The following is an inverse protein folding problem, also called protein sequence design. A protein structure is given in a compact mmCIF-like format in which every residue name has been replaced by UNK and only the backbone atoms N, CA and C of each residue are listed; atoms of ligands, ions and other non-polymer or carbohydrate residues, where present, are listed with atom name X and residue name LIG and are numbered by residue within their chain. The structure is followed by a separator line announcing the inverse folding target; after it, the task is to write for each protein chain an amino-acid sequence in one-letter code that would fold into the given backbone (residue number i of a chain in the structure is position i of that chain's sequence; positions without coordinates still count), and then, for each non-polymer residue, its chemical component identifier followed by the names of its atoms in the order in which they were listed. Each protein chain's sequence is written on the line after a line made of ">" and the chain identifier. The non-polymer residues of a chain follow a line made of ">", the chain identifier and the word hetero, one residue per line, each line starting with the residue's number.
data_IF_236222778896
#
_entry.id   IF_236222778896
#
_cell.length_a   1.000
_cell.length_b   1.000
_cell.length_c   1.000
_cell.angle_alpha   90.00
_cell.angle_beta   90.00
_cell.angle_gamma   90.00
#
_symmetry.space_group_name_H-M   'P 1'
#
loop_
_entity.id
_entity.type
_entity.pdbx_description
1 polymer ?
#
# COMPACT_ATOMS: atom_id res chain seq x y z
N UNK A 1 15.16 -4.79 37.05
CA UNK A 1 15.74 -3.55 36.82
C UNK A 1 14.65 -2.90 35.80
N UNK A 2 14.50 -1.59 36.33
CA UNK A 2 13.32 -0.56 35.62
C UNK A 2 13.27 0.04 34.48
N UNK A 3 12.62 -0.07 33.08
CA UNK A 3 13.14 0.37 31.76
C UNK A 3 12.72 2.29 32.24
N UNK A 4 14.05 2.95 31.84
CA UNK A 4 13.91 4.37 31.81
C UNK A 4 12.54 5.01 30.95
N UNK A 5 11.71 5.75 31.76
CA UNK A 5 10.78 6.71 31.09
C UNK A 5 10.37 6.77 30.06
N UNK A 6 11.94 7.82 29.35
CA UNK A 6 11.99 7.69 28.07
C UNK A 6 12.11 6.87 26.87
N UNK A 7 11.87 5.92 26.74
CA UNK A 7 12.00 4.34 26.42
C UNK A 7 10.90 3.74 26.27
N UNK A 8 9.86 3.71 27.40
CA UNK A 8 8.28 3.61 27.82
C UNK A 8 7.61 4.78 26.35
N UNK A 9 7.66 5.82 27.07
CA UNK A 9 6.78 6.83 25.89
C UNK A 9 7.20 6.78 24.27
N UNK A 10 8.81 5.90 24.30
CA UNK A 10 8.78 5.86 22.83
C UNK A 10 8.34 4.99 22.09
N UNK A 11 8.43 3.70 22.88
CA UNK A 11 7.20 2.37 22.52
C UNK A 11 6.00 3.00 22.01
N UNK A 12 5.10 3.18 22.93
CA UNK A 12 3.73 3.27 23.18
C UNK A 12 3.53 4.35 22.06
N UNK A 13 4.17 5.47 21.71
CA UNK A 13 4.33 6.01 20.40
C UNK A 13 4.21 5.12 19.00
N UNK A 14 4.77 4.05 18.70
CA UNK A 14 5.38 3.59 17.22
C UNK A 14 3.95 2.40 17.23
N UNK A 15 3.54 2.00 18.30
CA UNK A 15 2.40 1.53 18.76
C UNK A 15 1.26 2.09 17.93
N UNK A 16 1.15 3.52 18.59
CA UNK A 16 -0.48 4.52 18.27
C UNK A 16 0.21 4.75 16.48
N UNK A 17 1.09 4.65 16.39
CA UNK A 17 1.34 5.34 15.04
C UNK A 17 1.18 3.76 14.14
N UNK A 18 1.47 2.99 14.59
CA UNK A 18 1.16 1.89 13.18
C UNK A 18 -0.36 1.42 13.66
N UNK A 19 -1.01 1.59 14.28
CA UNK A 19 -2.31 1.23 14.80
C UNK A 19 -2.93 2.81 13.77
N UNK A 20 -2.57 3.73 14.19
CA UNK A 20 -3.02 4.94 13.28
C UNK A 20 -3.30 5.15 11.49
N UNK A 21 -1.75 4.34 11.76
CA UNK A 21 -1.59 4.44 10.20
C UNK A 21 -2.44 3.13 9.31
N UNK A 22 -2.19 2.16 9.82
CA UNK A 22 -3.18 1.31 9.71
C UNK A 22 -4.97 1.72 9.55
N UNK A 23 -5.78 1.86 10.18
CA UNK A 23 -7.00 2.87 10.50
C UNK A 23 -6.93 3.96 8.87
N UNK A 24 -5.55 4.77 8.78
CA UNK A 24 -6.04 5.20 7.72
C UNK A 24 -5.85 4.68 6.50
N UNK A 25 -5.26 3.88 6.31
CA UNK A 25 -4.88 2.95 4.86
C UNK A 25 -6.54 2.39 5.08
N UNK A 26 -7.20 1.73 6.47
CA UNK A 26 -8.32 1.42 6.09
C UNK A 26 -9.36 2.30 5.26
N UNK A 27 -9.63 3.05 6.12
CA UNK A 27 -10.83 4.04 5.60
C UNK A 27 -10.23 4.69 4.13
N UNK A 28 -9.56 5.23 4.26
CA UNK A 28 -9.05 5.07 2.72
C UNK A 28 -9.24 4.29 1.77
N UNK A 29 -9.20 3.14 2.00
CA UNK A 29 -9.61 1.94 0.79
C UNK A 29 -11.46 2.19 0.84
N UNK A 30 -11.92 2.08 2.04
CA UNK A 30 -13.06 2.44 1.88
C UNK A 30 -14.10 3.27 0.56
N UNK A 31 -12.75 4.41 1.12
CA UNK A 31 -13.27 5.78 0.10
C UNK A 31 -12.59 5.20 -1.22
N UNK A 32 -11.84 4.73 -1.32
CA UNK A 32 -11.37 4.12 -3.15
C UNK A 32 -12.40 3.42 -3.58
N UNK A 33 -13.24 2.30 -3.00
CA UNK A 33 -14.21 1.57 -3.31
C UNK A 33 -15.81 2.14 -3.62
N UNK A 34 -15.90 3.37 -2.59
CA UNK A 34 -17.21 3.69 -2.80
C UNK A 34 -16.83 4.76 -4.34
N UNK A 35 -15.49 5.36 -4.26
CA UNK A 35 -14.98 6.58 -5.98
C UNK A 35 -15.24 5.09 -7.07
N UNK A 36 -14.51 4.10 -6.95
CA UNK A 36 -15.01 2.94 -7.50
C UNK A 36 -15.97 2.80 -8.00
N UNK A 37 -16.97 2.15 -7.29
CA UNK A 37 -18.56 1.62 -7.49
C UNK A 37 -19.23 3.36 -8.02
N UNK A 38 -18.88 4.38 -7.83
CA UNK A 38 -19.78 5.47 -8.57
C UNK A 38 -19.06 5.58 -9.59
N UNK A 39 -18.03 5.63 -10.27
CA UNK A 39 -17.28 5.57 -11.36
C UNK A 39 -17.59 4.28 -12.48
N UNK A 40 -18.01 3.33 -12.04
CA UNK A 40 -18.25 1.88 -12.49
C UNK A 40 -20.03 1.90 -12.88
N UNK A 41 -20.85 2.41 -11.72
CA UNK A 41 -22.50 2.40 -11.95
C UNK A 41 -22.72 3.90 -12.86
N UNK A 42 -21.70 5.32 -12.63
CA UNK A 42 -21.80 6.02 -13.74
C UNK A 42 -21.44 5.98 -15.52
N UNK A 43 -20.49 4.79 -15.88
CA UNK A 43 -20.21 4.24 -16.75
C UNK A 43 -21.33 3.02 -17.27
N UNK A 44 -21.54 2.03 -16.75
CA UNK A 44 -23.08 1.87 -17.01
C UNK A 44 -24.04 2.29 -17.46
N UNK A 45 -24.58 3.43 -16.46
CA UNK A 45 -25.94 4.09 -16.53
C UNK A 45 -25.50 5.00 -18.05
N UNK A 46 -24.52 5.64 -18.07
CA UNK A 46 -24.41 5.94 -19.87
C UNK A 46 -23.92 5.23 -21.02
N UNK A 47 -24.38 4.37 -20.77
CA UNK A 47 -24.25 3.28 -22.34
C UNK A 47 -24.79 4.32 -23.52
N UNK A 48 -24.39 4.33 -24.78
CA UNK A 48 -23.20 3.12 -25.36
C UNK A 48 -22.03 3.85 -24.95
N UNK A 49 -22.16 5.10 -24.89
CA UNK A 49 -20.68 6.30 -24.77
C UNK A 49 -19.84 5.95 -23.60
N UNK A 50 -20.56 5.15 -22.49
CA UNK A 50 -19.71 5.00 -21.22
C UNK A 50 -19.19 6.17 -20.58
N UNK A 51 -17.94 5.53 -20.15
CA UNK A 51 -17.38 6.99 -19.69
C UNK A 51 -17.20 8.40 -20.84
N UNK A 52 -17.00 8.18 -22.11
CA UNK A 52 -17.76 9.02 -23.15
C UNK A 52 -18.14 10.46 -22.65
N UNK A 53 -19.40 9.98 -22.08
CA UNK A 53 -20.41 10.87 -21.67
C UNK A 53 -19.93 11.66 -20.98
N UNK A 54 -18.68 11.41 -20.16
CA UNK A 54 -18.08 12.69 -19.16
C UNK A 54 -17.03 13.22 -19.75
N UNK A 55 -16.56 13.20 -20.80
CA UNK A 55 -14.88 13.50 -21.18
C UNK A 55 -15.34 15.05 -22.36
N UNK A 56 -14.52 16.09 -21.70
CA UNK A 56 -14.89 17.28 -22.85
C UNK A 56 -14.32 17.08 -24.14
N UNK A 57 -14.55 17.65 -25.02
CA UNK A 57 -14.71 17.17 -26.70
C UNK A 57 -13.44 18.34 -26.95
N UNK A 58 -13.26 19.32 -26.42
CA UNK A 58 -12.24 20.08 -27.09
C UNK A 58 -11.07 20.10 -25.94
N UNK A 59 -10.47 18.88 -25.27
CA UNK A 59 -9.01 18.50 -24.82
C UNK A 59 -7.95 19.70 -25.99
N UNK A 60 -7.22 20.21 -25.16
CA UNK A 60 -6.06 21.68 -25.13
C UNK A 60 -4.71 20.10 -26.26
N UNK A 61 -4.29 20.32 -27.20
CA UNK A 61 -3.74 19.79 -27.90
C UNK A 61 -2.21 18.99 -27.29
N UNK A 62 -2.29 19.97 -25.99
CA UNK A 62 -1.04 19.24 -25.24
C UNK A 62 -1.21 17.78 -24.70
N UNK A 63 -2.79 17.28 -24.79
CA UNK A 63 -3.15 16.21 -24.04
C UNK A 63 -3.14 14.94 -24.78
N UNK A 64 -2.49 15.08 -26.47
CA UNK A 64 -2.23 13.46 -27.38
C UNK A 64 -0.73 12.90 -26.74
N UNK A 65 -0.69 12.97 -25.14
CA UNK A 65 0.34 12.22 -24.96
C UNK A 65 -0.18 10.60 -24.69
N UNK A 66 0.42 9.79 -25.28
CA UNK A 66 0.36 8.09 -25.84
C UNK A 66 -0.47 7.39 -25.03
N UNK A 67 -0.97 7.72 -23.60
CA UNK A 67 -1.84 7.19 -22.68
C UNK A 67 -3.66 7.42 -23.30
N UNK A 68 -3.47 8.63 -23.56
CA UNK A 68 -4.85 9.37 -23.64
C UNK A 68 -5.51 8.39 -25.09
N UNK A 69 -4.64 8.21 -26.48
CA UNK A 69 -4.84 7.69 -27.70
C UNK A 69 -5.30 6.56 -27.09
N UNK A 70 -5.01 5.42 -25.87
CA UNK A 70 -5.53 4.34 -25.69
C UNK A 70 -6.70 3.91 -25.05
N UNK A 71 -7.03 5.17 -24.78
CA UNK A 71 -8.46 5.06 -24.34
C UNK A 71 -9.00 5.52 -24.97
N UNK A 72 -9.12 6.33 -25.65
CA UNK A 72 -9.30 6.42 -27.36
C UNK A 72 -9.72 5.41 -28.34
N UNK A 73 -8.20 4.15 -28.54
CA UNK A 73 -7.98 3.50 -29.06
C UNK A 73 -8.58 1.79 -28.34
N UNK A 74 -8.09 2.05 -26.92
CA UNK A 74 -8.64 0.89 -26.37
C UNK A 74 -10.08 0.68 -26.73
N UNK A 75 -10.47 -0.29 -28.17
CA UNK A 75 -11.30 -1.13 -28.29
C UNK A 75 -12.16 -1.81 -27.55
N UNK A 76 -12.53 -0.81 -26.33
CA UNK A 76 -13.66 -2.34 -25.13
C UNK A 76 -14.81 -1.83 -25.63
N UNK A 77 -14.89 -1.85 -26.96
CA UNK A 77 -16.49 -1.80 -27.55
C UNK A 77 -16.53 -3.58 -27.60
N UNK A 78 -18.03 -3.55 -26.90
CA UNK A 78 -18.75 -5.01 -27.30
C UNK A 78 -19.05 -5.13 -28.99
N UNK A 79 -19.04 -6.19 -29.23
CA UNK A 79 -19.68 -6.83 -30.43
C UNK A 79 -21.03 -5.85 -30.83
N UNK A 80 -21.77 -5.31 -29.82
CA UNK A 80 -22.35 -4.16 -30.24
C UNK A 80 -22.47 -2.89 -30.16
N UNK A 81 -21.05 -2.50 -30.07
CA UNK A 81 -20.01 -1.10 -30.13
C UNK A 81 -20.59 -0.19 -28.58
N UNK A 82 -20.70 -1.02 -27.67
CA UNK A 82 -21.19 -0.36 -26.71
C UNK A 82 -19.90 0.00 -25.67
N UNK A 83 -19.32 0.39 -24.74
CA UNK A 83 -18.20 0.61 -23.74
C UNK A 83 -18.05 -0.21 -22.81
N UNK A 84 -17.68 -1.47 -22.98
CA UNK A 84 -17.41 -2.65 -22.07
C UNK A 84 -16.55 -1.79 -20.36
N UNK A 85 -17.39 -1.72 -19.70
CA UNK A 85 -16.80 -1.24 -18.35
C UNK A 85 -16.47 -1.77 -17.50
N UNK A 86 -16.59 -3.73 -17.42
CA UNK A 86 -16.11 -4.16 -16.78
C UNK A 86 -14.87 -4.64 -17.26
N UNK A 87 -14.43 -4.52 -18.00
CA UNK A 87 -13.21 -4.99 -18.73
C UNK A 87 -12.24 -3.22 -18.55
N UNK A 88 -13.16 -2.42 -18.33
CA UNK A 88 -12.19 -0.94 -18.44
C UNK A 88 -11.35 -1.19 -17.30
N UNK A 89 -12.50 -1.42 -15.89
CA UNK A 89 -12.76 -1.54 -14.48
C UNK A 89 -11.67 -2.08 -13.92
N UNK A 90 -11.73 -3.28 -14.69
CA UNK A 90 -11.19 -4.42 -14.15
C UNK A 90 -9.82 -4.28 -13.16
N UNK A 91 -8.55 -3.85 -14.00
CA UNK A 91 -7.77 -3.65 -13.21
C UNK A 91 -7.77 -2.30 -11.70
N UNK A 92 -8.38 -1.75 -12.09
CA UNK A 92 -8.80 -0.76 -10.98
C UNK A 92 -9.38 -1.55 -9.83
N UNK A 93 -10.19 -2.62 -9.85
CA UNK A 93 -10.62 -3.46 -8.87
C UNK A 93 -9.66 -4.46 -8.58
N UNK A 94 -8.59 -4.68 -9.45
CA UNK A 94 -7.80 -5.58 -8.83
C UNK A 94 -7.01 -5.53 -8.01
N UNK A 95 -6.68 -3.70 -8.26
CA UNK A 95 -5.87 -2.70 -7.34
C UNK A 95 -6.55 -2.84 -5.93
N UNK A 96 -7.52 -2.48 -5.70
CA UNK A 96 -8.30 -2.21 -4.50
C UNK A 96 -8.44 -3.59 -3.73
N UNK A 97 -8.64 -4.33 -4.55
CA UNK A 97 -8.86 -6.03 -3.87
C UNK A 97 -7.34 -6.36 -3.24
N UNK A 98 -6.27 -6.12 -3.66
CA UNK A 98 -4.48 -5.96 -3.49
C UNK A 98 -4.42 -5.77 -2.07
N UNK A 99 -4.98 -4.24 -2.45
CA UNK A 99 -4.88 -3.07 -1.02
C UNK A 99 -5.74 -3.70 0.17
N UNK A 100 -6.95 -4.49 -0.02
CA UNK A 100 -7.42 -5.21 0.70
C UNK A 100 -7.45 -6.37 1.20
N UNK A 101 -6.09 -7.26 0.34
CA UNK A 101 -5.70 -8.38 0.85
C UNK A 101 -4.49 -8.24 1.81
N UNK A 102 -3.54 -7.21 1.04
CA UNK A 102 -2.38 -6.25 2.29
C UNK A 102 -2.54 -6.38 3.54
N UNK A 103 -4.00 -5.38 3.86
CA UNK A 103 -4.18 -4.61 5.27
C UNK A 103 -4.82 -5.67 5.95
N UNK A 104 -5.25 -7.02 5.21
CA UNK A 104 -6.10 -8.34 5.78
C UNK A 104 -4.66 -9.13 6.49
N UNK A 105 -3.83 -9.38 5.66
CA UNK A 105 -2.76 -10.14 6.11
C UNK A 105 -2.15 -9.04 7.10
N UNK A 106 -1.75 -7.78 6.73
CA UNK A 106 -1.04 -7.23 8.07
C UNK A 106 -1.64 -7.39 9.82
N UNK A 107 -3.09 -6.86 9.53
CA UNK A 107 -4.02 -7.18 9.94
C UNK A 107 -4.13 -8.26 11.03
N UNK A 108 -4.08 -9.85 10.52
CA UNK A 108 -3.62 -10.93 10.75
C UNK A 108 -2.46 -10.71 11.29
N UNK A 109 -1.55 -10.45 10.98
CA UNK A 109 -0.17 -10.75 11.51
C UNK A 109 -0.26 -9.89 12.63
N UNK A 110 -0.42 -8.36 12.89
CA UNK A 110 -0.82 -7.67 14.06
C UNK A 110 -1.67 -8.54 15.37
N UNK A 111 -2.92 -8.75 14.88
CA UNK A 111 -3.77 -9.56 15.56
C UNK A 111 -2.93 -10.96 16.63
N UNK A 112 -2.17 -11.47 15.77
CA UNK A 112 -1.41 -12.51 16.20
C UNK A 112 0.04 -12.20 17.13
N UNK A 113 0.46 -11.03 16.75
CA UNK A 113 1.61 -10.68 16.89
C UNK A 113 3.29 -11.38 16.24
N UNK A 114 2.57 -11.59 14.89
CA UNK A 114 3.48 -12.09 14.12
C UNK A 114 4.06 -11.70 12.85
N UNK A 115 3.61 -9.90 12.93
CA UNK A 115 4.75 -9.39 12.30
C UNK A 115 6.09 -9.09 12.18
N UNK A 116 6.82 -9.20 13.11
CA UNK A 116 8.53 -9.90 12.44
C UNK A 116 8.49 -10.82 12.20
N UNK A 117 7.95 -11.78 11.84
CA UNK A 117 7.82 -13.10 11.22
C UNK A 117 8.23 -12.56 9.45
N UNK A 118 6.74 -12.34 9.04
CA UNK A 118 6.91 -11.97 7.96
C UNK A 118 6.89 -10.27 7.38
N UNK A 119 8.15 -9.80 8.29
CA UNK A 119 7.98 -8.58 8.49
C UNK A 119 8.63 -7.95 6.64
N UNK A 120 9.56 -8.50 5.28
CA UNK A 120 9.90 -8.13 4.89
C UNK A 120 9.05 -8.51 3.49
N UNK A 121 8.50 -10.28 3.82
CA UNK A 121 7.11 -9.66 2.84
C UNK A 121 5.91 -8.79 2.64
N UNK A 122 5.63 -8.68 4.45
CA UNK A 122 4.55 -7.20 4.07
C UNK A 122 4.93 -6.15 3.71
N UNK A 123 6.30 -5.95 3.57
CA UNK A 123 6.75 -4.68 2.99
C UNK A 123 6.98 -4.41 1.55
N UNK A 124 7.52 -5.62 1.36
CA UNK A 124 7.45 -5.93 -0.01
C UNK A 124 6.22 -5.98 -0.95
N UNK A 125 5.37 -6.61 0.05
CA UNK A 125 3.67 -6.46 -0.92
C UNK A 125 3.24 -4.93 -0.84
N UNK A 126 3.33 -4.61 0.37
CA UNK A 126 2.94 -2.90 0.75
C UNK A 126 3.80 -2.18 -0.51
N UNK A 127 4.63 -2.13 -0.47
CA UNK A 127 5.40 -1.24 -1.51
C UNK A 127 4.91 -1.41 -3.16
N UNK A 128 4.95 -3.08 -3.19
CA UNK A 128 4.15 -2.77 -4.60
C UNK A 128 2.97 -2.21 -4.93
N UNK A 129 1.87 -2.88 -3.97
CA UNK A 129 0.62 -1.98 -3.80
C UNK A 129 0.60 -0.19 -3.64
N UNK A 130 1.80 0.05 -2.97
CA UNK A 130 1.95 1.84 -3.09
C UNK A 130 2.25 2.45 -4.50
N UNK A 131 3.47 1.43 -4.69
CA UNK A 131 3.87 2.17 -6.09
C UNK A 131 2.73 2.22 -7.51
N UNK A 132 1.85 0.85 -7.33
CA UNK A 132 0.60 0.98 -8.30
C UNK A 132 -0.45 2.38 -7.92
N UNK A 133 -0.56 2.45 -7.20
CA UNK A 133 -1.34 3.28 -6.34
C UNK A 133 -1.02 4.92 -6.83
N UNK A 134 0.31 5.10 -6.83
CA UNK A 134 0.87 6.24 -7.14
C UNK A 134 0.70 6.33 -8.60
N UNK A 135 1.20 4.86 -9.58
CA UNK A 135 0.46 5.37 -11.02
C UNK A 135 -0.58 5.92 -11.11
N UNK A 136 -1.36 5.14 -10.58
CA UNK A 136 -3.29 5.26 -10.73
C UNK A 136 -3.20 6.85 -10.47
N UNK A 137 -2.62 7.15 -9.47
CA UNK A 137 -2.94 8.34 -9.07
C UNK A 137 -2.95 9.61 -10.06
N UNK A 138 -1.19 9.57 -10.30
CA UNK A 138 -1.20 10.53 -11.74
C UNK A 138 -1.82 10.09 -12.97
N UNK A 139 -1.88 8.93 -13.09
CA UNK A 139 -3.25 8.62 -14.10
C UNK A 139 -4.40 9.37 -14.18
N UNK A 140 -5.49 9.85 -13.39
CA UNK A 140 -6.79 10.11 -12.44
C UNK A 140 -5.98 11.95 -12.40
N UNK A 141 -5.14 12.35 -12.14
CA UNK A 141 -4.88 13.77 -12.50
C UNK A 141 -4.40 13.99 -13.21
N UNK A 142 -4.00 13.41 -14.72
CA UNK A 142 -3.88 13.28 -15.58
C UNK A 142 -5.14 13.58 -16.96
N UNK A 143 -6.35 13.04 -16.25
CA UNK A 143 -7.70 12.76 -16.37
C UNK A 143 -8.63 14.24 -16.25
N UNK A 144 -7.80 14.66 -15.18
CA UNK A 144 -8.79 16.09 -14.48
C UNK A 144 -8.88 17.16 -16.16
N UNK A 145 -7.68 17.58 -16.22
CA UNK A 145 -8.05 18.55 -17.41
C UNK A 145 -8.67 17.91 -18.32
N UNK A 146 -9.53 16.89 -18.64
CA UNK A 146 -10.66 16.90 -19.86
C UNK A 146 -11.67 15.84 -19.29
N UNK A 147 -12.30 15.76 -18.11
CA UNK A 147 -13.18 14.69 -17.29
C UNK A 147 -14.42 16.27 -16.59
N UNK A 148 -15.38 15.83 -16.97
CA UNK A 148 -16.41 16.81 -16.10
C UNK A 148 -17.13 16.04 -15.33
N UNK A 149 -17.99 17.40 -14.50
CA UNK A 149 -19.42 16.62 -13.98
C UNK A 149 -19.16 15.45 -12.65
N UNK A 150 -19.50 14.47 -13.15
CA UNK A 150 -19.73 13.73 -11.71
C UNK A 150 -18.53 12.39 -12.25
N UNK A 151 -18.10 12.28 -13.42
CA UNK A 151 -17.14 11.64 -13.86
C UNK A 151 -15.75 11.76 -12.86
N UNK A 152 -15.34 13.21 -13.00
CA UNK A 152 -14.33 14.17 -12.77
C UNK A 152 -14.59 14.17 -11.03
N UNK A 153 -15.43 14.51 -10.55
CA UNK A 153 -16.08 13.75 -8.80
C UNK A 153 -15.73 12.50 -8.25
N UNK A 154 -15.65 12.04 -9.26
CA UNK A 154 -15.72 10.27 -8.72
C UNK A 154 -14.19 10.30 -8.98
N UNK A 155 -13.77 10.75 -9.71
CA UNK A 155 -11.84 10.25 -9.97
C UNK A 155 -11.06 10.88 -8.91
N UNK A 156 -11.73 12.61 -8.64
CA UNK A 156 -10.86 12.83 -7.51
C UNK A 156 -11.46 12.47 -6.56
N UNK A 157 -12.43 12.25 -5.90
CA UNK A 157 -12.46 11.24 -4.56
C UNK A 157 -11.69 9.95 -4.77
N UNK A 158 -11.20 9.20 -6.08
CA UNK A 158 -10.98 7.91 -5.95
C UNK A 158 -9.32 8.16 -5.46
N UNK A 159 -8.80 9.57 -6.65
CA UNK A 159 -7.37 9.77 -6.27
C UNK A 159 -7.08 10.05 -5.11
N UNK A 160 -7.75 10.89 -3.92
CA UNK A 160 -8.13 11.16 -2.34
C UNK A 160 -7.90 9.98 -1.54
N UNK A 161 -8.64 9.16 -2.21
CA UNK A 161 -8.89 7.27 -1.22
C UNK A 161 -7.60 7.31 -1.20
N UNK A 162 -6.46 6.65 -3.11
CA UNK A 162 -5.60 6.68 -3.36
C UNK A 162 -4.32 7.07 -2.50
N UNK A 163 -4.31 8.27 -2.37
CA UNK A 163 -3.28 8.82 -2.03
C UNK A 163 -3.11 8.67 0.10
N UNK A 164 -4.40 9.09 0.59
CA UNK A 164 -4.25 8.51 1.91
C UNK A 164 -4.39 6.87 2.02
N UNK A 165 -4.88 6.14 1.25
CA UNK A 165 -3.68 4.85 1.52
C UNK A 165 -2.22 4.83 1.40
N UNK A 166 -1.54 5.55 0.36
CA UNK A 166 -0.25 5.44 0.09
C UNK A 166 0.20 5.85 0.96
N UNK A 167 -0.29 7.30 1.76
CA UNK A 167 0.16 7.75 3.22
C UNK A 167 0.07 7.04 4.62
N UNK A 168 -0.94 6.31 4.64
CA UNK A 168 -0.96 5.04 5.40
C UNK A 168 -0.03 3.96 4.91
N UNK A 169 0.31 3.65 4.11
CA UNK A 169 0.84 2.01 3.74
C UNK A 169 2.52 2.80 4.19
N UNK A 170 2.66 4.16 3.60
CA UNK A 170 3.97 4.43 3.72
C UNK A 170 4.78 4.44 5.96
N UNK A 171 3.57 5.20 6.09
CA UNK A 171 3.69 5.36 8.03
C UNK A 171 3.30 3.74 8.24
N UNK A 172 2.97 3.07 8.22
CA UNK A 172 3.01 2.04 8.56
C UNK A 172 4.27 1.07 8.08
N UNK A 173 4.99 1.39 6.74
CA UNK A 173 6.65 0.90 6.79
C UNK A 173 7.53 1.37 7.50
N UNK A 174 7.14 2.83 8.26
CA UNK A 174 8.44 3.69 8.69
C UNK A 174 8.01 2.87 10.52
N UNK A 175 6.50 3.06 10.95
CA UNK A 175 6.56 2.51 12.33
C UNK A 175 6.34 0.98 12.36
N UNK A 176 6.20 0.28 12.02
CA UNK A 176 6.42 -1.18 11.33
C UNK A 176 7.26 -2.15 12.00
N UNK A 177 8.80 -1.48 11.71
CA UNK A 177 9.92 -1.58 11.88
C UNK A 177 10.36 -1.83 13.33
N UNK A 178 10.24 -0.73 13.64
CA UNK A 178 10.86 -0.10 15.55
C UNK A 178 9.51 -1.28 16.09
N UNK A 179 8.19 -1.47 15.65
CA UNK A 179 7.57 -1.95 16.27
C UNK A 179 7.36 -3.18 16.43
N UNK A 180 8.14 -4.19 15.17
CA UNK A 180 8.22 -5.82 15.22
C UNK A 180 9.51 -5.89 15.83
N UNK A 181 10.52 -4.98 16.23
CA UNK A 181 11.42 -5.02 16.86
C UNK A 181 11.36 -5.49 18.62
N UNK A 182 10.38 -4.43 18.75
CA UNK A 182 9.53 -4.30 20.25
C UNK A 182 8.60 -5.46 20.67
N UNK A 183 7.95 -5.53 19.74
CA UNK A 183 7.68 -7.36 19.50
C UNK A 183 8.27 -8.50 19.60
N UNK A 184 9.09 -8.86 19.14
CA UNK A 184 10.39 -9.82 19.36
C UNK A 184 10.74 -9.64 20.90
N UNK A 185 11.28 -8.41 20.96
CA UNK A 185 11.70 -8.37 22.33
C UNK A 185 11.36 -8.62 23.83
N UNK A 186 9.62 -8.50 23.51
CA UNK A 186 8.94 -8.67 24.33
C UNK A 186 8.66 -10.33 24.66
N UNK A 187 8.65 -10.63 23.91
CA UNK A 187 7.99 -12.39 23.53
C UNK A 187 9.70 -12.83 24.12
N UNK A 188 10.84 -12.29 23.70
CA UNK A 188 11.98 -13.36 24.41
C UNK A 188 12.02 -12.88 25.75
N UNK A 189 12.03 -11.78 26.27
CA UNK A 189 11.38 -11.47 28.02
C UNK A 189 10.33 -12.77 28.59
N UNK A 190 9.53 -12.71 27.75
CA UNK A 190 8.33 -13.79 28.15
C UNK A 190 8.65 -15.20 28.41
N UNK A 191 9.56 -15.92 26.79
CA UNK A 191 9.61 -16.55 27.16
C UNK A 191 10.83 -17.53 28.20
N UNK A 192 11.63 -16.80 28.92
CA UNK A 192 12.08 -16.90 30.24
C UNK A 192 13.69 -17.61 29.50
N UNK A 193 13.65 -17.32 28.02
CA UNK A 193 14.71 -17.91 27.10
C UNK A 193 15.80 -16.63 27.05
N UNK A 194 16.75 -16.92 28.58
CA UNK A 194 17.92 -15.96 28.20
C UNK A 194 18.91 -17.05 27.23
N UNK A 195 18.60 -15.99 25.90
CA UNK A 195 19.48 -16.36 24.67
C UNK A 195 20.97 -15.99 25.94
N UNK A 196 21.32 -17.12 26.12
CA UNK A 196 22.80 -16.59 26.98
C UNK A 196 23.36 -16.32 25.87
N UNK A 197 24.00 -14.76 25.96
CA UNK A 197 24.89 -14.16 24.63
C UNK A 197 26.25 -14.67 24.93
N UNK A 198 26.35 -15.35 23.77
CA UNK A 198 28.01 -15.77 24.17
C UNK A 198 29.10 -14.96 24.57
N UNK A 199 29.42 -14.44 25.97
CA UNK A 199 30.17 -13.60 26.62
C UNK A 199 31.26 -13.52 25.43
N UNK A 200 31.32 -12.34 25.36
CA UNK A 200 32.57 -11.86 24.32
C UNK A 200 34.13 -12.58 25.03
N UNK A 201 34.14 -13.29 26.05
CA UNK A 201 35.11 -14.30 26.11
C UNK A 201 35.00 -15.47 25.75
N UNK A 202 34.14 -15.82 25.19
CA UNK A 202 34.12 -17.01 24.02
C UNK A 202 34.96 -16.82 22.55
N UNK A 203 34.53 -15.40 22.44
CA UNK A 203 35.10 -15.12 20.93
C UNK A 203 36.75 -14.85 21.37
N UNK A 204 37.03 -14.62 22.12
CA UNK A 204 38.23 -14.85 22.58
C UNK A 204 39.20 -16.06 22.81
N UNK A 205 38.08 -16.88 23.06
CA UNK A 205 39.62 -18.13 23.44
C UNK A 205 39.49 -18.86 22.48
N UNK A 206 39.07 -18.62 21.20
CA UNK A 206 39.23 -19.04 19.96
C UNK A 206 40.26 -18.64 18.82
N UNK A 207 40.56 -17.41 19.06
CA UNK A 207 42.06 -17.34 18.34
C UNK A 207 42.88 -17.34 19.01
N UNK A 208 44.50 -17.71 18.50
CA UNK A 208 45.51 -17.83 18.72
C UNK A 208 45.83 -19.60 19.59
N UNK A 209 46.56 -20.23 18.83
CA UNK A 209 47.91 -21.00 18.41
C UNK A 209 48.08 -21.38 17.27
N UNK A 210 47.68 -21.37 16.20
CA UNK A 210 48.93 -22.01 15.00
C UNK A 210 50.27 -21.53 14.43
N UNK A 211 51.10 -22.30 14.64
CA UNK A 211 52.09 -22.87 13.61
C UNK A 211 53.02 -21.83 14.52
N UNK A 212 54.04 -22.71 14.98
CA UNK A 212 55.42 -22.56 14.49
C UNK A 212 56.02 -23.88 14.49
N UNK A 213 56.44 -25.01 13.26
CA UNK A 213 57.26 -25.88 13.26
C UNK A 213 58.20 -25.03 12.52
N UNK A 214 59.71 -24.89 13.12
CA UNK A 214 60.60 -24.81 12.37
C UNK A 214 61.89 -26.15 12.56
N UNK A 215 62.35 -26.38 10.88
CA UNK A 215 63.07 -27.06 10.57
C UNK A 215 63.54 -28.63 11.28
#
# INVERSE_FOLDING_TARGET
>A
MSVPLKQRVRQDWHKIAFAGSFFVAACATITVCGGLAALTNYCLVNQPLGLGAGFDLNPPMTVFSTEVMRIQRAIVSTDTGAFDCGRFFRFDWTLWALQVVFLLIVGISWYRGTIHRYQAGHWALGAAVTAWHMYKINYIMDMDYWTTGQLHTNGIITAGGLLFCCIGNYCMFFAGGPYAEYERSRLNNMSGVDMAQPSAAALKAGSFSGTSEEV
#
